data_IF_875970068541
#
_entry.id   IF_875970068541
#
_cell.length_a   1.000
_cell.length_b   1.000
_cell.length_c   1.000
_cell.angle_alpha   90.00
_cell.angle_beta   90.00
_cell.angle_gamma   90.00
#
_symmetry.space_group_name_H-M   'P 1'
#
loop_
_entity.id
_entity.type
_entity.pdbx_description
1 polymer ?
#
# COMPACT_ATOMS: atom_id res chain seq x y z
N UNK A 1 -16.46 36.21 27.58
CA UNK A 1 -16.52 34.86 27.80
C UNK A 1 -15.93 33.72 27.20
N UNK A 2 -14.99 32.75 27.73
CA UNK A 2 -14.44 32.26 26.87
C UNK A 2 -15.09 31.22 26.74
N UNK A 3 -14.88 30.59 25.45
CA UNK A 3 -15.42 29.45 24.62
C UNK A 3 -14.62 28.30 25.48
N UNK A 4 -15.19 27.47 25.69
CA UNK A 4 -14.60 26.42 26.24
C UNK A 4 -14.40 25.52 24.76
N UNK A 5 -13.33 25.10 24.18
CA UNK A 5 -12.86 24.64 22.93
C UNK A 5 -12.43 23.17 23.23
N UNK A 6 -12.90 22.41 23.82
CA UNK A 6 -12.83 20.90 24.60
C UNK A 6 -13.95 20.19 23.25
N UNK A 7 -12.76 20.01 22.24
CA UNK A 7 -13.89 18.94 21.02
C UNK A 7 -13.72 17.72 22.26
N UNK A 8 -15.00 16.76 21.28
CA UNK A 8 -15.56 15.69 22.08
C UNK A 8 -14.01 14.80 22.05
N UNK A 9 -13.79 13.75 22.83
CA UNK A 9 -12.61 12.92 22.62
C UNK A 9 -13.15 11.54 22.02
N UNK A 10 -12.81 11.50 20.70
CA UNK A 10 -12.91 10.38 20.00
C UNK A 10 -13.17 9.15 20.67
N UNK A 11 -13.95 8.37 20.59
CA UNK A 11 -14.61 7.14 20.54
C UNK A 11 -13.57 6.19 21.27
N UNK A 12 -13.28 5.98 22.79
CA UNK A 12 -12.69 4.77 23.06
C UNK A 12 -13.53 3.80 23.60
N UNK A 13 -13.72 3.24 21.68
CA UNK A 13 -14.60 1.59 21.82
C UNK A 13 -13.06 0.64 22.19
N UNK A 14 -13.10 0.34 23.69
CA UNK A 14 -12.51 -1.00 23.77
C UNK A 14 -13.49 -1.99 24.02
N UNK A 15 -13.69 -2.85 23.25
CA UNK A 15 -14.65 -4.36 23.14
C UNK A 15 -13.14 -5.33 24.16
N UNK A 16 -13.99 -5.25 25.21
CA UNK A 16 -13.61 -6.36 26.41
C UNK A 16 -13.21 -7.27 25.54
N UNK A 17 -11.65 -7.87 26.28
CA UNK A 17 -11.74 -9.28 26.33
C UNK A 17 -12.67 -10.23 26.98
N UNK A 18 -12.73 -11.44 26.47
CA UNK A 18 -12.81 -12.60 26.71
C UNK A 18 -14.55 -13.44 26.46
N UNK A 19 -14.25 -14.44 25.58
CA UNK A 19 -15.08 -15.40 25.59
C UNK A 19 -14.82 -16.32 23.95
N UNK A 20 -13.97 -17.40 24.22
CA UNK A 20 -13.69 -18.59 23.07
C UNK A 20 -13.79 -17.75 21.88
N UNK A 21 -14.38 -16.93 20.80
CA UNK A 21 -14.55 -16.75 19.86
C UNK A 21 -13.56 -16.65 18.98
N UNK A 22 -13.26 -16.82 17.58
CA UNK A 22 -11.37 -16.36 17.26
C UNK A 22 -11.69 -15.09 17.13
N UNK A 23 -10.35 -14.31 17.24
CA UNK A 23 -9.96 -13.11 16.91
C UNK A 23 -10.49 -12.87 16.08
N UNK A 24 -11.84 -12.09 15.20
CA UNK A 24 -11.96 -11.39 14.33
C UNK A 24 -12.28 -10.31 14.72
N UNK A 25 -10.89 -9.46 13.26
CA UNK A 25 -11.44 -8.08 13.01
C UNK A 25 -12.58 -7.55 12.47
N UNK A 26 -13.46 -6.32 13.25
CA UNK A 26 -14.40 -5.85 11.97
C UNK A 26 -13.69 -5.10 10.71
N UNK A 27 -14.15 -4.84 9.73
CA UNK A 27 -13.29 -4.21 8.71
C UNK A 27 -13.42 -2.72 8.92
N UNK A 28 -13.98 -1.97 9.77
CA UNK A 28 -13.50 -0.70 10.48
C UNK A 28 -12.43 -0.67 11.41
N UNK A 29 -12.20 -1.54 11.78
CA UNK A 29 -10.63 -1.74 12.48
C UNK A 29 -9.55 -1.79 11.76
N UNK A 30 -9.54 -2.72 10.70
CA UNK A 30 -8.64 -2.95 9.64
C UNK A 30 -8.47 -1.61 8.78
N UNK A 31 -9.63 -1.14 8.34
CA UNK A 31 -9.48 0.34 7.85
C UNK A 31 -8.63 1.19 8.66
N UNK A 32 -9.18 1.46 9.36
CA UNK A 32 -8.40 2.17 10.70
C UNK A 32 -6.60 2.11 10.64
N UNK A 33 -6.45 1.00 10.73
CA UNK A 33 -5.18 0.73 11.25
C UNK A 33 -4.41 0.60 9.77
N UNK A 34 -4.99 0.60 8.60
CA UNK A 34 -3.92 0.30 7.09
C UNK A 34 -4.23 2.17 6.70
N UNK A 35 -5.42 2.73 6.84
CA UNK A 35 -5.75 4.22 6.51
C UNK A 35 -6.38 4.11 5.37
N UNK A 36 -7.31 2.82 5.00
CA UNK A 36 -7.94 2.63 3.93
C UNK A 36 -9.61 2.83 4.58
N UNK A 37 -10.32 3.43 3.52
CA UNK A 37 -11.68 3.10 3.70
C UNK A 37 -12.46 1.92 3.77
N UNK A 38 -13.45 2.20 4.61
CA UNK A 38 -14.40 0.53 5.37
C UNK A 38 -15.16 0.22 4.00
N UNK A 39 -15.52 0.76 3.12
CA UNK A 39 -16.29 0.56 2.06
C UNK A 39 -15.27 -0.14 0.76
N UNK A 40 -13.77 0.45 0.90
CA UNK A 40 -12.95 -0.41 0.17
C UNK A 40 -12.65 -1.65 0.53
N UNK A 41 -12.20 -1.73 1.85
CA UNK A 41 -11.82 -3.09 2.72
C UNK A 41 -13.39 -3.74 2.46
N UNK A 42 -14.38 -3.90 2.64
CA UNK A 42 -14.99 -4.33 2.71
C UNK A 42 -15.55 -4.87 1.03
N UNK A 43 -15.36 -4.49 -0.12
CA UNK A 43 -15.23 -4.43 -1.55
C UNK A 43 -13.88 -5.45 -1.67
N UNK A 44 -12.93 -5.34 -1.17
CA UNK A 44 -11.78 -6.30 -1.64
C UNK A 44 -11.86 -7.63 -1.07
N UNK A 45 -12.87 -7.46 0.30
CA UNK A 45 -12.96 -8.97 1.54
C UNK A 45 -13.69 -9.59 0.22
N UNK A 46 -15.02 -9.05 -0.31
CA UNK A 46 -15.84 -9.80 -0.98
C UNK A 46 -15.44 -10.13 -2.46
N UNK A 47 -14.16 -9.53 -3.04
CA UNK A 47 -13.87 -10.15 -4.31
C UNK A 47 -13.06 -11.41 -4.30
N UNK A 48 -12.66 -11.21 -2.71
CA UNK A 48 -11.10 -12.17 -2.70
C UNK A 48 -12.32 -13.50 -2.00
N UNK A 49 -13.22 -13.52 -1.52
CA UNK A 49 -13.74 -14.49 -0.90
C UNK A 49 -13.39 -14.64 0.82
N UNK A 50 -12.68 -13.31 0.96
CA UNK A 50 -11.71 -13.50 2.39
C UNK A 50 -12.40 -12.30 3.08
N UNK A 51 -13.69 -13.23 3.81
CA UNK A 51 -14.69 -12.78 4.50
C UNK A 51 -15.70 -13.48 5.46
N UNK A 52 -16.16 -13.62 6.45
CA UNK A 52 -17.25 -14.22 7.21
C UNK A 52 -18.22 -13.30 7.17
N UNK A 53 -19.31 -13.33 6.79
CA UNK A 53 -20.70 -12.88 6.89
C UNK A 53 -21.38 -13.57 7.98
N UNK A 54 -21.75 -13.00 9.01
CA UNK A 54 -23.05 -13.06 9.86
C UNK A 54 -23.95 -11.88 9.80
N UNK A 55 -25.14 -12.52 9.03
CA UNK A 55 -26.11 -11.33 9.13
C UNK A 55 -25.37 -9.96 8.24
N UNK A 56 -26.07 -9.04 8.90
CA UNK A 56 -25.56 -7.62 8.66
C UNK A 56 -23.80 -7.32 8.65
N UNK A 57 -22.92 -8.75 9.67
CA UNK A 57 -22.02 -8.05 10.13
C UNK A 57 -21.03 -8.51 9.70
N UNK A 58 -20.00 -8.31 9.01
CA UNK A 58 -18.51 -8.83 8.37
C UNK A 58 -17.53 -8.87 9.68
N UNK A 59 -16.69 -10.14 9.13
CA UNK A 59 -15.61 -10.77 10.31
C UNK A 59 -14.76 -11.30 9.77
N UNK A 60 -13.50 -10.80 9.44
CA UNK A 60 -12.08 -10.77 9.40
C UNK A 60 -10.78 -11.92 10.10
N UNK A 61 -10.60 -12.67 9.45
CA UNK A 61 -9.64 -13.47 10.57
C UNK A 61 -8.27 -13.14 10.33
N UNK A 62 -7.54 -13.49 11.12
CA UNK A 62 -5.80 -12.94 10.63
C UNK A 62 -5.24 -13.71 9.91
N UNK A 63 -5.91 -14.40 9.02
CA UNK A 63 -5.66 -15.01 7.82
C UNK A 63 -6.53 -14.30 6.77
N UNK A 64 -7.36 -13.71 6.98
CA UNK A 64 -8.01 -13.23 5.62
C UNK A 64 -7.63 -11.63 5.70
N UNK A 65 -7.07 -10.91 6.42
CA UNK A 65 -6.28 -10.04 6.81
C UNK A 65 -5.25 -10.42 6.03
N UNK A 66 -4.66 -11.03 5.86
CA UNK A 66 -2.80 -11.77 5.55
C UNK A 66 -3.46 -11.76 3.53
N UNK A 67 -4.44 -12.72 3.20
CA UNK A 67 -4.60 -12.15 1.71
C UNK A 67 -5.19 -11.15 1.55
N UNK A 68 -5.87 -10.35 1.89
CA UNK A 68 -6.51 -9.03 1.65
C UNK A 68 -4.92 -7.90 1.43
N UNK A 69 -3.97 -8.54 2.22
CA UNK A 69 -2.76 -7.38 2.54
C UNK A 69 -1.93 -8.30 1.32
N UNK A 70 -1.63 -9.35 0.85
CA UNK A 70 -1.49 -10.42 -0.45
C UNK A 70 -1.94 -9.71 -1.77
N UNK A 71 -3.09 -9.72 -2.40
CA UNK A 71 -3.62 -8.82 -2.95
C UNK A 71 -3.87 -7.44 -3.34
N UNK A 72 -3.59 -6.71 -1.61
CA UNK A 72 -3.47 -4.84 -1.83
C UNK A 72 -2.20 -5.12 -2.60
N UNK A 73 -1.31 -6.06 -2.47
CA UNK A 73 0.35 -5.36 -2.96
C UNK A 73 0.65 -4.74 -4.47
N UNK A 74 0.69 -3.16 -4.62
CA UNK A 74 1.10 -2.99 -5.78
C UNK A 74 1.38 -3.80 -7.00
N UNK A 75 0.72 -4.27 -8.06
CA UNK A 75 1.36 -4.82 -9.10
C UNK A 75 2.14 -4.06 -9.91
N UNK A 76 3.38 -4.37 -10.36
CA UNK A 76 4.33 -3.29 -10.92
C UNK A 76 3.06 -2.46 -12.24
N UNK A 77 3.26 -0.89 -11.94
CA UNK A 77 2.62 -0.82 -13.42
C UNK A 77 3.34 -0.67 -14.79
N UNK A 78 2.89 -1.39 -15.30
CA UNK A 78 3.46 -1.28 -17.00
C UNK A 78 4.10 0.16 -17.09
N UNK A 79 5.11 0.32 -17.27
CA UNK A 79 6.11 1.58 -17.59
C UNK A 79 5.54 1.63 -18.52
N UNK A 80 4.80 2.54 -19.24
CA UNK A 80 4.69 3.21 -20.75
C UNK A 80 6.12 3.38 -21.06
N UNK A 81 6.92 2.28 -21.48
CA UNK A 81 8.45 3.14 -22.52
C UNK A 81 7.91 3.93 -23.56
N UNK A 82 8.25 5.19 -22.79
CA UNK A 82 8.12 6.66 -24.01
C UNK A 82 8.52 5.92 -25.46
N UNK A 83 7.69 5.13 -26.08
CA UNK A 83 8.06 4.95 -27.86
C UNK A 83 9.77 5.92 -28.26
N UNK A 84 10.59 5.72 -28.03
CA UNK A 84 11.60 6.82 -28.43
C UNK A 84 12.91 6.46 -27.83
N UNK A 85 13.00 6.32 -26.84
CA UNK A 85 14.22 6.35 -25.59
C UNK A 85 14.92 5.12 -24.79
N UNK A 86 14.78 3.94 -25.70
CA UNK A 86 15.75 2.78 -24.73
C UNK A 86 17.20 3.35 -25.04
N UNK A 87 17.88 4.50 -24.79
CA UNK A 87 18.88 4.20 -25.17
C UNK A 87 19.60 3.51 -24.06
N UNK A 88 20.28 2.26 -24.80
CA UNK A 88 20.70 1.51 -24.66
C UNK A 88 21.97 1.19 -23.77
N UNK A 89 21.85 0.87 -22.55
CA UNK A 89 22.63 1.43 -21.39
C UNK A 89 24.46 1.08 -21.86
N UNK A 90 24.48 0.32 -22.67
CA UNK A 90 25.61 -0.54 -23.04
C UNK A 90 26.31 0.68 -24.14
N UNK A 91 25.23 1.39 -24.86
CA UNK A 91 25.82 3.11 -26.27
C UNK A 91 25.78 3.86 -25.24
N UNK A 92 25.73 4.39 -23.70
CA UNK A 92 25.79 4.96 -23.07
C UNK A 92 27.30 5.22 -22.33
N UNK A 93 27.53 4.00 -22.05
CA UNK A 93 28.52 3.71 -21.17
C UNK A 93 30.51 3.64 -22.51
N UNK A 94 29.49 3.12 -23.74
CA UNK A 94 30.68 3.49 -24.49
C UNK A 94 30.88 5.05 -25.15
N UNK A 95 29.66 5.66 -25.61
CA UNK A 95 30.11 7.99 -25.76
C UNK A 95 30.99 7.94 -24.62
N UNK A 96 30.77 7.38 -22.73
CA UNK A 96 31.42 8.03 -22.23
C UNK A 96 32.72 7.84 -21.88
N UNK A 97 33.06 6.51 -22.48
CA UNK A 97 34.53 6.42 -22.75
C UNK A 97 34.82 6.74 -23.93
N UNK A 98 33.86 7.18 -24.65
CA UNK A 98 34.82 7.74 -25.98
C UNK A 98 34.96 8.91 -25.29
N UNK A 99 34.25 9.96 -24.90
CA UNK A 99 34.55 10.85 -24.25
C UNK A 99 35.90 11.53 -23.55
N UNK A 100 35.90 10.22 -22.69
CA UNK A 100 37.03 10.30 -21.80
C UNK A 100 38.60 10.23 -22.22
N UNK A 101 38.37 9.52 -23.34
CA UNK A 101 39.98 9.20 -24.64
C UNK A 101 40.17 10.48 -25.04
N UNK A 102 39.06 11.32 -25.35
CA UNK A 102 39.14 12.78 -26.07
C UNK A 102 39.62 13.54 -24.77
N UNK A 103 39.36 13.74 -24.31
CA UNK A 103 39.90 14.54 -22.81
C UNK A 103 41.32 14.06 -22.73
N UNK A 104 41.09 13.07 -22.44
CA UNK A 104 42.87 12.79 -22.33
C UNK A 104 43.59 13.22 -23.57
N UNK A 105 43.59 12.77 -24.60
CA UNK A 105 44.07 13.53 -25.89
C UNK A 105 44.08 14.50 -25.64
N UNK A 106 43.18 15.77 -25.33
CA UNK A 106 43.21 16.86 -25.70
C UNK A 106 44.46 17.79 -24.59
N UNK A 107 44.07 16.76 -23.19
CA UNK A 107 44.90 17.24 -22.11
C UNK A 107 46.54 17.29 -22.16
N UNK A 108 46.96 16.53 -23.67
CA UNK A 108 48.52 15.54 -23.50
C UNK A 108 48.94 16.85 -24.75
N UNK A 109 48.27 17.49 -25.25
CA UNK A 109 48.49 18.20 -26.53
C UNK A 109 48.74 19.51 -25.48
#
# INVERSE_FOLDING_TARGET
MPVDLNPPEKHEGKPVERSDLPAGRTPEEVAYHFGISPRRVRQMARELGACRIFGNRMFLLPADVETLLEAAKPKPKPVYQRRGHSADLAELLALRKQMEREEAARKKK
#
